data_IF_744972306173
#
_entry.id   IF_744972306173
#
_cell.length_a   1.000
_cell.length_b   1.000
_cell.length_c   1.000
_cell.angle_alpha   90.00
_cell.angle_beta   90.00
_cell.angle_gamma   90.00
#
_symmetry.space_group_name_H-M   'P 1'
#
loop_
_entity.id
_entity.type
_entity.pdbx_description
1 polymer ?
#
# COMPACT_ATOMS: atom_id res chain seq x y z
N UNK A 1 -13.96 28.78 4.92
CA UNK A 1 -13.59 27.09 4.50
C UNK A 1 -12.42 27.11 5.55
N UNK A 2 -12.64 25.70 6.28
CA UNK A 2 -11.48 24.63 6.87
C UNK A 2 -11.35 24.01 5.59
N UNK A 3 -10.10 23.40 6.17
CA UNK A 3 -9.13 22.35 5.50
C UNK A 3 -9.54 21.09 4.99
N UNK A 4 -11.24 20.89 6.33
CA UNK A 4 -11.98 19.72 5.63
C UNK A 4 -12.72 20.01 4.65
N UNK A 5 -13.30 21.16 4.63
CA UNK A 5 -14.49 21.78 3.63
C UNK A 5 -13.62 21.54 2.28
N UNK A 6 -12.13 21.99 2.61
CA UNK A 6 -11.51 21.86 1.12
C UNK A 6 -11.28 20.47 0.38
N UNK A 7 -11.24 19.62 1.22
CA UNK A 7 -10.75 18.35 1.50
C UNK A 7 -12.30 17.50 0.99
N UNK A 8 -13.37 17.90 1.69
CA UNK A 8 -14.77 17.56 1.13
C UNK A 8 -14.99 18.14 -0.29
N UNK A 9 -14.64 19.00 -0.83
CA UNK A 9 -15.28 19.77 -1.68
C UNK A 9 -14.01 19.28 -3.09
N UNK A 10 -12.81 18.87 -2.78
CA UNK A 10 -12.29 18.15 -3.48
C UNK A 10 -12.85 16.47 -3.95
N UNK A 11 -12.74 15.94 -2.59
CA UNK A 11 -13.54 14.66 -2.74
C UNK A 11 -14.67 14.25 -3.52
N UNK A 12 -15.79 15.19 -3.34
CA UNK A 12 -16.94 15.33 -3.70
C UNK A 12 -16.77 14.97 -5.37
N UNK A 13 -16.08 16.15 -5.83
CA UNK A 13 -15.72 16.43 -7.33
C UNK A 13 -14.56 15.67 -8.05
N UNK A 14 -13.96 14.84 -7.19
CA UNK A 14 -13.02 14.03 -7.88
C UNK A 14 -13.38 12.38 -8.01
N UNK A 15 -14.33 12.04 -7.41
CA UNK A 15 -15.42 10.74 -7.28
C UNK A 15 -14.57 9.83 -6.05
N UNK A 16 -14.29 8.86 -6.41
CA UNK A 16 -13.98 7.72 -5.23
C UNK A 16 -12.38 7.77 -4.99
N UNK A 17 -11.90 8.07 -3.88
CA UNK A 17 -10.50 7.55 -3.24
C UNK A 17 -10.14 6.55 -4.28
N UNK A 18 -8.75 6.63 -4.52
CA UNK A 18 -7.98 5.65 -4.56
C UNK A 18 -7.96 4.78 -3.29
N UNK A 19 -7.62 4.80 -2.12
CA UNK A 19 -7.50 4.10 -1.11
C UNK A 19 -8.82 3.20 -1.09
N UNK A 20 -9.93 4.01 -1.26
CA UNK A 20 -11.15 3.49 -1.00
C UNK A 20 -11.50 2.66 -2.36
N UNK A 21 -11.04 2.36 -3.48
CA UNK A 21 -11.39 2.28 -4.74
C UNK A 21 -10.72 0.97 -4.83
N UNK A 22 -9.06 0.58 -3.77
CA UNK A 22 -8.17 -0.56 -3.95
C UNK A 22 -9.16 -1.22 -2.52
N UNK A 23 -9.53 -0.72 -1.73
CA UNK A 23 -10.22 -1.16 -0.28
C UNK A 23 -9.53 -0.69 0.49
N UNK A 24 -8.82 0.02 0.66
CA UNK A 24 -7.62 0.40 1.96
C UNK A 24 -8.22 1.50 2.96
N UNK A 25 -9.04 0.78 3.99
CA UNK A 25 -10.09 1.25 4.97
C UNK A 25 -8.78 2.08 5.54
N UNK A 26 -8.55 3.70 5.44
CA UNK A 26 -7.63 4.38 5.90
C UNK A 26 -7.83 4.80 7.35
N UNK A 27 -9.33 5.45 6.91
CA UNK A 27 -9.86 6.18 8.31
C UNK A 27 -10.16 5.01 9.82
N UNK A 28 -10.01 3.44 9.37
CA UNK A 28 -10.09 2.67 10.64
C UNK A 28 -8.18 2.73 11.42
N UNK A 29 -7.54 3.34 10.94
CA UNK A 29 -6.46 3.70 11.32
C UNK A 29 -5.28 2.10 11.99
N UNK A 30 -6.00 0.91 11.23
CA UNK A 30 -5.19 -0.32 11.68
C UNK A 30 -3.99 -0.32 10.68
N UNK A 31 -2.83 -1.35 11.53
CA UNK A 31 -1.64 -2.32 10.75
C UNK A 31 -1.84 -1.95 9.23
N UNK A 32 -2.64 -3.08 9.31
CA UNK A 32 -3.04 -3.71 8.11
C UNK A 32 -4.02 -3.04 7.00
N UNK A 33 -4.59 -1.51 7.34
CA UNK A 33 -5.64 -0.77 6.24
C UNK A 33 -3.95 0.18 6.01
N UNK A 34 -3.17 0.70 7.06
CA UNK A 34 -2.14 1.40 6.61
C UNK A 34 -1.05 0.68 5.73
N UNK A 35 -0.58 -0.77 6.21
CA UNK A 35 -0.03 -1.24 5.04
C UNK A 35 -0.47 -1.48 3.48
N UNK A 36 -1.31 -1.70 3.73
CA UNK A 36 -2.20 -2.03 2.27
C UNK A 36 -2.56 -0.64 1.56
N UNK A 37 -2.85 0.39 2.16
CA UNK A 37 -2.15 1.78 1.58
C UNK A 37 -0.67 1.98 1.20
N UNK A 38 0.18 1.57 2.00
CA UNK A 38 1.31 1.85 1.70
C UNK A 38 1.44 0.86 0.38
N UNK A 39 0.81 -0.28 -0.22
CA UNK A 39 1.23 -0.85 -0.96
C UNK A 39 0.87 -0.60 -2.69
N UNK A 40 -0.96 0.41 -1.94
CA UNK A 40 -0.93 1.17 -2.77
C UNK A 40 0.16 2.21 -3.62
N UNK A 41 0.27 3.18 -2.62
CA UNK A 41 0.94 4.09 -2.86
C UNK A 41 2.70 3.35 -3.24
N UNK A 42 3.12 2.68 -3.31
CA UNK A 42 3.89 1.47 -3.91
C UNK A 42 3.85 1.53 -5.49
N UNK A 43 2.67 0.49 -5.93
CA UNK A 43 2.59 0.66 -6.68
C UNK A 43 1.92 1.77 -7.86
N UNK A 44 1.44 2.42 -7.40
CA UNK A 44 0.47 3.86 -8.03
C UNK A 44 1.99 4.53 -8.52
N UNK A 45 3.18 4.48 -7.40
CA UNK A 45 4.71 5.37 -7.85
C UNK A 45 5.38 4.84 -9.14
N UNK A 46 4.93 3.74 -9.66
CA UNK A 46 5.47 3.45 -11.05
C UNK A 46 4.90 3.86 -12.27
N UNK A 47 5.35 3.92 -13.56
CA UNK A 47 5.16 4.41 -14.53
C UNK A 47 4.09 3.82 -15.72
N UNK A 48 2.38 3.46 -14.70
CA UNK A 48 1.46 3.00 -15.30
C UNK A 48 0.90 3.93 -14.79
N UNK A 49 -0.53 3.37 -15.84
CA UNK A 49 -1.87 3.82 -15.28
C UNK A 49 -2.61 3.90 -13.61
N UNK A 50 -3.17 4.90 -13.43
CA UNK A 50 -2.84 4.40 -12.08
C UNK A 50 -4.51 3.50 -11.56
N UNK A 51 -5.43 3.47 -12.93
CA UNK A 51 -6.41 2.21 -12.70
C UNK A 51 -5.88 0.77 -12.63
N UNK A 52 -4.71 0.46 -13.14
CA UNK A 52 -4.29 -0.81 -13.53
C UNK A 52 -3.11 -0.56 -11.81
N UNK A 53 -2.87 0.39 -11.24
CA UNK A 53 -2.27 0.19 -10.19
C UNK A 53 -3.18 -0.33 -9.04
N UNK A 54 -4.30 0.31 -8.87
CA UNK A 54 -5.36 -0.07 -8.63
C UNK A 54 -6.73 -1.00 -8.53
N UNK A 55 -6.51 -1.44 -9.25
CA UNK A 55 -7.02 -2.69 -9.87
C UNK A 55 -5.90 -3.69 -9.51
N UNK A 56 -4.20 -3.68 -9.04
CA UNK A 56 -3.48 -4.86 -8.90
C UNK A 56 -3.55 -4.79 -7.01
N UNK A 57 -3.59 -3.44 -6.68
CA UNK A 57 -3.88 -3.51 -4.96
C UNK A 57 -4.94 -3.93 -4.94
N UNK A 58 -6.28 -3.96 -5.38
CA UNK A 58 -7.68 -4.58 -5.26
C UNK A 58 -7.50 -6.25 -5.45
N UNK A 59 -6.92 -6.38 -5.98
CA UNK A 59 -6.36 -7.83 -6.26
C UNK A 59 -5.86 -8.90 -5.15
N UNK A 60 -4.41 -7.85 -4.64
CA UNK A 60 -3.89 -8.01 -3.52
C UNK A 60 -4.37 -8.26 -2.43
N UNK A 61 -5.57 -7.43 -2.08
CA UNK A 61 -6.22 -7.53 -1.34
C UNK A 61 -7.37 -8.67 -1.30
N UNK A 62 -8.03 -9.10 -1.89
CA UNK A 62 -8.57 -10.03 -2.53
C UNK A 62 -8.02 -11.71 -2.38
N UNK A 63 -6.81 -11.44 -2.56
CA UNK A 63 -5.93 -12.78 -2.07
C UNK A 63 -5.22 -12.11 -1.18
N UNK A 64 -5.76 -11.64 0.18
CA UNK A 64 -4.99 -11.77 1.37
C UNK A 64 -3.66 -10.83 1.29
N UNK A 65 -3.23 -11.03 0.53
CA UNK A 65 -1.55 -9.96 0.38
C UNK A 65 -1.74 -8.29 0.51
N UNK A 66 -2.58 -8.15 1.59
CA UNK A 66 -2.43 -7.16 2.61
C UNK A 66 -1.71 -7.27 3.38
N UNK A 67 -1.63 -8.47 3.87
CA UNK A 67 -1.57 -9.13 5.25
C UNK A 67 -0.06 -9.48 5.13
N UNK A 68 1.04 -8.38 6.16
CA UNK A 68 2.12 -9.09 6.40
C UNK A 68 2.71 -10.64 6.44
N UNK A 69 1.99 -11.07 7.39
CA UNK A 69 2.01 -12.20 7.23
C UNK A 69 1.91 -13.65 6.38
N UNK A 70 0.81 -12.94 5.50
CA UNK A 70 0.49 -13.84 4.46
C UNK A 70 1.44 -13.55 3.34
N UNK A 71 1.86 -12.67 3.29
CA UNK A 71 3.14 -12.16 1.92
C UNK A 71 4.01 -12.70 2.09
N UNK A 72 4.73 -13.18 3.58
CA UNK A 72 6.04 -13.85 4.47
C UNK A 72 5.46 -15.00 3.80
N UNK A 73 4.47 -16.00 4.13
CA UNK A 73 4.36 -17.27 3.77
C UNK A 73 3.59 -17.59 2.49
N UNK A 74 3.89 -16.30 1.22
CA UNK A 74 3.37 -17.17 -0.03
C UNK A 74 4.13 -17.24 -0.83
N UNK A 75 4.77 -18.01 -1.71
CA UNK A 75 4.97 -18.74 -2.46
C UNK A 75 5.26 -17.26 -3.60
N UNK A 76 6.91 -17.39 -3.84
CA UNK A 76 7.19 -15.80 -4.72
C UNK A 76 6.17 -15.89 -6.01
N UNK A 77 5.95 -16.76 -6.78
CA UNK A 77 5.54 -16.95 -7.82
C UNK A 77 3.59 -16.80 -7.81
N UNK A 78 3.02 -17.22 -6.97
CA UNK A 78 1.83 -16.88 -6.79
C UNK A 78 1.64 -15.37 -6.63
N UNK A 79 2.54 -14.58 -5.72
CA UNK A 79 2.37 -12.86 -5.78
C UNK A 79 2.72 -12.55 -7.39
N UNK A 80 3.65 -13.23 -7.74
CA UNK A 80 3.97 -12.51 -9.07
C UNK A 80 2.73 -13.04 -10.11
N UNK A 81 2.32 -13.77 -10.02
CA UNK A 81 1.24 -14.23 -10.73
C UNK A 81 -0.07 -13.32 -10.39
N UNK A 82 -0.91 -12.72 -9.28
CA UNK A 82 -1.55 -11.77 -8.65
C UNK A 82 -1.11 -10.77 -9.21
N UNK A 83 -0.34 -10.25 -8.95
CA UNK A 83 0.40 -8.48 -10.30
C UNK A 83 -0.07 -8.56 -11.34
N UNK A 84 0.80 -9.66 -12.37
CA UNK A 84 0.77 -10.39 -13.70
C UNK A 84 -1.07 -10.49 -14.18
N UNK A 85 -1.79 -10.78 -13.18
CA UNK A 85 -3.20 -11.28 -14.07
C UNK A 85 -4.10 -10.02 -14.00
N UNK A 86 -3.95 -9.13 -12.92
CA UNK A 86 -3.96 -7.54 -12.43
C UNK A 86 -4.00 -6.68 -13.02
N UNK A 87 -3.42 -6.41 -14.21
CA UNK A 87 -3.19 -4.75 -15.14
C UNK A 87 -1.05 -4.86 -14.66
N UNK A 88 -0.48 -5.44 -13.48
CA UNK A 88 0.64 -5.48 -13.60
C UNK A 88 2.33 -5.94 -14.37
N UNK A 89 1.68 -6.18 -15.18
CA UNK A 89 2.24 -7.33 -15.98
C UNK A 89 3.82 -7.15 -16.30
N UNK A 90 4.13 -5.26 -16.35
CA UNK A 90 5.08 -4.80 -16.84
C UNK A 90 6.15 -4.91 -15.75
N UNK A 91 5.76 -5.05 -14.38
CA UNK A 91 6.43 -4.53 -13.05
C UNK A 91 6.49 -5.66 -11.84
N UNK A 92 5.86 -6.66 -12.31
CA UNK A 92 5.03 -8.05 -11.70
C UNK A 92 6.00 -8.28 -10.87
N UNK A 93 7.30 -8.94 -10.97
CA UNK A 93 8.59 -9.80 -10.40
C UNK A 93 9.17 -8.56 -9.37
N UNK A 94 9.42 -7.06 -9.79
CA UNK A 94 10.27 -6.30 -9.51
C UNK A 94 9.23 -5.92 -8.12
N UNK A 95 7.91 -5.65 -8.26
CA UNK A 95 6.87 -5.39 -7.51
C UNK A 95 6.85 -5.98 -6.32
N UNK A 96 6.79 -7.51 -6.74
CA UNK A 96 6.57 -8.86 -5.88
C UNK A 96 7.77 -8.49 -4.61
N UNK A 97 8.84 -8.46 -5.50
CA UNK A 97 9.99 -8.51 -5.10
C UNK A 97 10.10 -7.08 -3.66
N UNK A 98 9.58 -6.10 -4.07
CA UNK A 98 9.81 -5.20 -3.12
C UNK A 98 8.29 -4.90 -2.10
N UNK A 99 7.25 -5.94 -2.22
CA UNK A 99 6.59 -6.06 -1.48
C UNK A 99 7.32 -6.61 -0.51
N UNK A 100 7.27 -7.98 -0.98
CA UNK A 100 7.85 -8.72 0.15
C UNK A 100 9.13 -8.17 0.91
N UNK A 101 9.71 -7.30 0.04
CA UNK A 101 11.09 -6.54 1.21
C UNK A 101 10.46 -6.06 2.46
N UNK A 102 9.57 -4.96 1.84
CA UNK A 102 9.11 -4.14 2.61
C UNK A 102 7.95 -4.45 3.83
N UNK A 103 7.09 -5.38 3.58
CA UNK A 103 6.95 -6.61 4.49
C UNK A 103 7.62 -7.06 6.01
N UNK A 104 8.98 -7.49 4.76
CA UNK A 104 10.01 -7.95 5.93
C UNK A 104 10.44 -6.99 6.65
N UNK A 105 10.85 -6.11 6.03
CA UNK A 105 11.08 -4.39 6.79
C UNK A 105 10.46 -3.84 7.88
N UNK A 106 9.05 -4.18 7.56
CA UNK A 106 7.82 -3.94 8.64
C UNK A 106 7.71 -4.55 9.68
N UNK A 107 7.75 -6.01 9.29
CA UNK A 107 8.20 -7.13 10.74
C UNK A 107 9.36 -7.10 11.66
N UNK A 108 10.34 -6.98 10.89
CA UNK A 108 11.44 -6.41 11.19
C UNK A 108 11.69 -5.02 12.22
N UNK A 109 11.42 -4.19 12.03
CA UNK A 109 12.00 -2.65 12.52
C UNK A 109 10.50 -2.19 13.15
N UNK A 110 9.43 -2.45 12.98
CA UNK A 110 8.01 -1.92 13.37
C UNK A 110 6.81 -2.72 13.67
N UNK A 111 7.28 -4.12 13.81
CA UNK A 111 6.58 -5.12 14.47
C UNK A 111 5.11 -5.47 13.49
N UNK A 112 5.23 -5.53 12.57
CA UNK A 112 3.97 -5.22 11.06
C UNK A 112 3.32 -3.93 11.77
N UNK A 113 3.59 -2.84 12.12
CA UNK A 113 2.91 -1.71 12.50
C UNK A 113 3.42 -0.42 11.77
N UNK A 114 3.43 0.07 10.93
CA UNK A 114 3.52 1.21 10.33
C UNK A 114 3.16 2.61 11.18
N UNK A 115 2.31 2.46 12.07
CA UNK A 115 2.33 3.71 13.11
C UNK A 115 3.33 3.74 14.05
N UNK A 116 4.29 2.64 14.03
CA UNK A 116 5.79 2.58 15.26
C UNK A 116 6.59 3.27 14.26
N UNK A 117 6.63 3.49 12.99
CA UNK A 117 7.76 4.34 12.43
C UNK A 117 7.37 6.13 13.02
N UNK A 118 6.12 6.61 13.14
CA UNK A 118 6.65 8.08 14.00
C UNK A 118 7.19 8.04 14.80
N UNK A 119 7.25 6.72 15.96
CA UNK A 119 7.89 6.44 17.13
C UNK A 119 9.37 6.28 17.25
N UNK A 120 9.37 5.98 16.10
CA UNK A 120 11.28 5.72 15.69
C UNK A 120 12.15 6.91 15.52
N UNK A 121 12.72 8.02 16.55
CA UNK A 121 13.10 9.32 16.89
C UNK A 121 13.79 9.80 15.30
N UNK A 122 13.29 10.49 14.77
CA UNK A 122 13.89 10.40 13.22
C UNK A 122 14.92 11.18 13.26
N UNK A 123 16.57 10.59 13.04
CA UNK A 123 18.12 10.88 13.33
C UNK A 123 18.21 12.07 12.14
N UNK A 124 17.41 12.09 11.53
CA UNK A 124 17.41 13.61 10.16
C UNK A 124 16.69 14.62 10.87
N UNK A 125 16.54 14.70 11.69
CA UNK A 125 15.85 15.71 12.32
C UNK A 125 17.05 16.61 13.35
N UNK A 126 17.81 15.69 13.86
CA UNK A 126 18.86 16.17 15.23
C UNK A 126 19.91 16.99 14.95
N UNK A 127 19.79 17.62 13.52
CA UNK A 127 20.70 18.27 12.51
C UNK A 127 20.11 19.80 12.62
N UNK A 128 20.06 21.11 13.82
CA UNK A 128 19.48 21.89 13.69
C UNK A 128 19.80 22.93 14.75
#
# INVERSE_FOLDING_TARGET
>A
MSQDDVVAALIDTQGTLFSEEMGAHVARNTPQELFHWMEGAILLSARIDAALAVQAARALRSGRLHKIDVILATDYWDMVAVLRDNGYRRYDEKTAEYLRETAQWMRDRYQDDLRNMLDDDPMWFSSG
#
